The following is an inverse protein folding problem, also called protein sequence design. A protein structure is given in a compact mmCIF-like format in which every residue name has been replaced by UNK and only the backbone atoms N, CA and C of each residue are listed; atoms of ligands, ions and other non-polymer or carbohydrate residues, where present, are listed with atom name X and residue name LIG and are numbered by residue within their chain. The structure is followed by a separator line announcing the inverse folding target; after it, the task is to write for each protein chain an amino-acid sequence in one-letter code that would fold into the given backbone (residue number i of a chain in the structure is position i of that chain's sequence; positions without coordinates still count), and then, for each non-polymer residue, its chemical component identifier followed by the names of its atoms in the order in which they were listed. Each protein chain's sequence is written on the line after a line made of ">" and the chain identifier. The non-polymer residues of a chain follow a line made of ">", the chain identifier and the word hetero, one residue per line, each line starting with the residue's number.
data_IF_122316551293
#
_entry.id   IF_122316551293
#
_cell.length_a   1.000
_cell.length_b   1.000
_cell.length_c   1.000
_cell.angle_alpha   90.00
_cell.angle_beta   90.00
_cell.angle_gamma   90.00
#
_symmetry.space_group_name_H-M   'P 1'
#
loop_
_entity.id
_entity.type
_entity.pdbx_description
1 polymer ?
#
# COMPACT_ATOMS: atom_id res chain seq x y z
N UNK A 1 -38.84 18.28 -55.37
CA UNK A 1 -38.52 17.65 -54.55
C UNK A 1 -37.59 18.22 -53.78
N UNK A 2 -37.74 18.71 -52.62
CA UNK A 2 -36.91 19.07 -51.36
C UNK A 2 -36.71 18.12 -50.39
N UNK A 3 -35.65 17.65 -49.94
CA UNK A 3 -34.70 16.46 -49.18
C UNK A 3 -34.92 17.63 -48.09
N UNK A 4 -35.22 17.22 -47.17
CA UNK A 4 -35.17 17.81 -45.69
C UNK A 4 -34.33 17.41 -44.90
N UNK A 5 -33.08 18.21 -44.67
CA UNK A 5 -31.74 16.73 -44.12
C UNK A 5 -32.21 16.75 -42.29
N UNK A 6 -32.17 15.23 -42.42
CA UNK A 6 -32.07 14.57 -40.89
C UNK A 6 -31.12 15.07 -40.16
N UNK A 7 -31.41 16.25 -38.97
CA UNK A 7 -29.98 16.51 -38.02
C UNK A 7 -30.51 15.08 -36.70
N UNK A 8 -29.18 14.42 -36.68
CA UNK A 8 -29.00 13.44 -35.31
C UNK A 8 -28.35 14.18 -34.70
N UNK A 9 -29.21 14.02 -33.30
CA UNK A 9 -28.43 15.04 -32.05
C UNK A 9 -27.80 13.61 -31.26
N UNK A 10 -26.62 14.05 -30.72
CA UNK A 10 -26.11 12.90 -30.76
C UNK A 10 -26.02 13.66 -28.43
N UNK A 11 -26.77 12.86 -27.65
CA UNK A 11 -26.85 13.25 -26.81
C UNK A 11 -25.23 12.72 -25.99
N UNK A 12 -24.27 13.77 -25.29
CA UNK A 12 -23.17 13.88 -25.14
C UNK A 12 -22.67 13.66 -23.56
N UNK A 13 -24.21 13.93 -22.83
CA UNK A 13 -24.21 13.82 -21.66
C UNK A 13 -23.37 12.32 -20.51
N UNK A 14 -23.49 11.48 -21.33
CA UNK A 14 -23.08 10.19 -20.77
C UNK A 14 -21.57 10.44 -20.90
N UNK A 15 -21.04 10.51 -22.17
CA UNK A 15 -19.47 10.74 -22.32
C UNK A 15 -18.84 11.83 -22.00
N UNK A 16 -19.49 12.80 -21.69
CA UNK A 16 -19.30 13.76 -20.76
C UNK A 16 -18.49 13.90 -19.30
N UNK A 17 -19.65 13.18 -18.69
CA UNK A 17 -19.75 11.89 -17.44
C UNK A 17 -18.98 11.33 -17.24
N UNK A 18 -18.22 10.28 -18.07
CA UNK A 18 -16.90 9.58 -18.00
C UNK A 18 -15.88 10.32 -17.98
N UNK A 19 -15.86 11.40 -18.66
CA UNK A 19 -14.97 12.02 -18.90
C UNK A 19 -14.07 12.92 -18.10
N UNK A 20 -15.22 13.28 -17.29
CA UNK A 20 -14.91 14.25 -15.93
C UNK A 20 -14.65 13.25 -14.65
N UNK A 21 -15.92 11.69 -14.72
CA UNK A 21 -14.63 11.04 -13.82
C UNK A 21 -13.72 10.26 -13.70
N UNK A 22 -12.84 10.07 -15.11
CA UNK A 22 -11.75 9.90 -15.76
C UNK A 22 -10.68 11.01 -15.40
N UNK A 23 -11.11 11.86 -15.82
CA UNK A 23 -10.16 13.14 -15.31
C UNK A 23 -10.46 13.62 -13.84
N UNK A 24 -11.03 13.31 -12.92
CA UNK A 24 -10.88 13.30 -11.59
C UNK A 24 -9.92 12.01 -10.94
N UNK A 25 -10.45 10.97 -11.52
CA UNK A 25 -9.43 9.63 -10.94
C UNK A 25 -7.80 9.68 -11.59
N UNK A 26 -7.60 10.47 -12.93
CA UNK A 26 -6.48 10.85 -13.52
C UNK A 26 -5.41 12.36 -12.40
N UNK A 27 -6.14 12.88 -12.28
CA UNK A 27 -5.80 13.67 -11.06
C UNK A 27 -5.31 13.14 -9.89
N UNK A 28 -6.66 12.37 -8.95
CA UNK A 28 -6.60 11.86 -7.78
C UNK A 28 -4.86 10.86 -8.08
N UNK A 29 -4.82 10.31 -9.13
CA UNK A 29 -3.87 9.36 -9.51
C UNK A 29 -2.32 10.07 -9.32
N UNK A 30 -2.70 11.39 -10.08
CA UNK A 30 -1.20 12.13 -10.21
C UNK A 30 -1.38 12.80 -9.16
N UNK A 31 -1.81 13.67 -8.53
CA UNK A 31 -1.45 13.62 -6.95
C UNK A 31 -1.03 12.79 -6.08
N UNK A 32 -2.00 11.56 -5.94
CA UNK A 32 -1.19 10.30 -5.11
C UNK A 32 0.41 9.93 -5.28
N UNK A 33 0.59 9.80 -6.99
CA UNK A 33 1.54 9.82 -7.24
C UNK A 33 2.95 11.06 -6.85
N UNK A 34 2.81 12.27 -7.58
CA UNK A 34 3.20 13.57 -6.50
C UNK A 34 3.56 13.23 -4.99
N UNK A 35 2.67 13.05 -4.07
CA UNK A 35 2.66 12.39 -2.62
C UNK A 35 3.39 11.44 -2.21
N UNK A 36 3.81 10.27 -3.27
CA UNK A 36 4.87 8.96 -3.02
C UNK A 36 6.29 10.00 -3.34
N UNK A 37 6.72 10.84 -2.02
CA UNK A 37 8.02 10.94 -1.82
C UNK A 37 8.59 9.87 -1.29
N UNK A 38 9.90 8.91 -2.58
CA UNK A 38 10.90 8.05 -2.13
C UNK A 38 11.53 8.69 -0.44
N UNK A 39 11.77 7.99 0.20
CA UNK A 39 12.38 7.73 1.20
C UNK A 39 13.62 6.68 1.21
N UNK A 40 14.85 7.03 1.67
CA UNK A 40 16.13 6.14 1.92
C UNK A 40 16.18 5.98 3.40
N UNK A 41 15.74 5.30 3.52
CA UNK A 41 15.85 5.27 5.34
C UNK A 41 17.13 3.41 5.62
N UNK A 42 17.61 3.97 6.05
CA UNK A 42 18.84 3.30 6.98
C UNK A 42 18.60 2.66 8.18
N UNK A 43 18.02 1.65 8.27
CA UNK A 43 17.62 0.71 9.73
C UNK A 43 18.36 -0.19 10.16
N UNK A 44 19.70 -1.01 9.86
CA UNK A 44 20.87 -1.37 9.83
C UNK A 44 22.33 -0.90 10.30
N UNK A 45 22.83 -0.56 11.11
CA UNK A 45 23.82 0.29 11.03
C UNK A 45 25.32 -0.39 11.25
N UNK A 46 25.97 -0.80 10.65
CA UNK A 46 27.49 -2.05 11.37
C UNK A 46 28.78 -1.49 10.52
N UNK A 47 29.22 0.19 10.18
CA UNK A 47 29.92 0.34 9.28
C UNK A 47 30.85 0.54 9.83
N UNK A 48 31.76 -0.10 11.00
CA UNK A 48 33.22 0.00 11.66
C UNK A 48 33.47 0.73 12.30
N UNK A 49 33.65 2.57 11.92
CA UNK A 49 34.25 3.11 12.39
C UNK A 49 33.68 4.81 12.36
N UNK A 50 32.56 4.59 11.41
CA UNK A 50 31.84 6.07 11.32
C UNK A 50 30.49 6.20 12.12
N UNK A 51 30.29 6.93 13.26
CA UNK A 51 29.41 7.00 13.78
C UNK A 51 27.94 7.01 13.28
N UNK A 52 26.60 7.69 14.05
CA UNK A 52 25.41 7.82 13.91
C UNK A 52 25.13 7.07 12.73
N UNK A 53 23.88 6.32 12.26
CA UNK A 53 23.48 6.26 11.60
C UNK A 53 22.92 7.31 10.50
N UNK A 54 22.79 7.65 9.31
CA UNK A 54 22.37 8.90 8.45
C UNK A 54 20.31 8.63 8.67
N UNK A 55 20.05 10.02 8.97
CA UNK A 55 18.80 10.57 8.46
C UNK A 55 18.10 9.74 7.70
N UNK A 56 16.56 9.45 7.82
CA UNK A 56 15.84 9.23 6.82
C UNK A 56 16.16 10.04 5.70
N UNK A 57 16.56 10.05 4.23
CA UNK A 57 16.75 10.98 3.20
C UNK A 57 15.80 10.57 2.11
N UNK A 58 14.93 11.99 1.88
CA UNK A 58 14.10 11.94 0.52
C UNK A 58 15.20 12.03 -0.67
N UNK A 59 14.00 10.63 -1.32
CA UNK A 59 14.85 10.85 -3.01
C UNK A 59 13.94 10.99 -3.82
N UNK A 60 14.39 11.68 -5.24
CA UNK A 60 13.61 11.89 -6.16
C UNK A 60 13.19 10.65 -7.00
N UNK A 61 14.11 9.11 -6.74
CA UNK A 61 14.17 8.32 -7.89
C UNK A 61 14.73 7.26 -7.32
N UNK A 62 14.67 6.02 -7.70
CA UNK A 62 15.35 4.51 -7.47
C UNK A 62 16.87 4.55 -7.76
N UNK A 63 16.93 5.23 -9.00
CA UNK A 63 18.42 5.66 -9.99
C UNK A 63 19.53 6.18 -8.41
N UNK A 64 18.56 7.32 -7.92
CA UNK A 64 19.44 8.56 -6.90
C UNK A 64 19.26 7.72 -6.11
N UNK A 65 18.35 6.82 -5.52
CA UNK A 65 18.73 5.85 -3.77
C UNK A 65 19.62 4.90 -4.15
N UNK A 66 20.14 4.20 -5.25
CA UNK A 66 21.28 3.32 -5.33
C UNK A 66 23.00 4.33 -5.44
N UNK A 67 22.85 5.25 -6.07
CA UNK A 67 23.70 6.10 -6.09
C UNK A 67 24.05 6.46 -4.99
N UNK A 68 23.49 6.91 -4.19
CA UNK A 68 23.48 7.35 -2.62
C UNK A 68 24.56 6.26 -1.75
N UNK A 69 23.50 4.98 -1.98
CA UNK A 69 24.26 3.42 -1.77
C UNK A 69 25.60 3.62 -1.90
N UNK A 70 25.43 3.39 -3.29
CA UNK A 70 26.92 3.14 -3.74
C UNK A 70 28.11 3.89 -2.97
N UNK A 71 27.88 5.09 -3.01
CA UNK A 71 28.86 5.95 -2.70
C UNK A 71 28.99 6.12 -1.00
N UNK A 72 27.73 5.54 -0.12
CA UNK A 72 27.85 4.89 1.14
C UNK A 72 28.70 4.12 1.14
N UNK A 73 28.86 2.82 -0.03
CA UNK A 73 29.68 1.75 0.44
C UNK A 73 31.20 1.82 0.86
N UNK A 74 31.47 2.97 -0.17
CA UNK A 74 32.61 3.53 0.19
C UNK A 74 33.23 3.99 1.17
N UNK A 75 32.03 4.32 2.49
CA UNK A 75 32.42 5.06 4.05
C UNK A 75 32.63 3.58 4.60
N UNK A 76 32.36 2.73 4.70
CA UNK A 76 32.32 1.74 5.00
C UNK A 76 33.78 0.96 5.55
N UNK A 77 34.29 1.03 7.16
CA UNK A 77 35.87 0.19 7.20
C UNK A 77 35.25 -1.69 7.90
N UNK A 78 35.55 -2.64 7.14
CA UNK A 78 36.12 -3.42 7.20
C UNK A 78 36.42 -4.01 8.70
N UNK A 79 35.91 -4.82 9.37
CA UNK A 79 34.28 -5.20 8.72
C UNK A 79 32.87 -4.41 9.32
N UNK A 80 32.83 -4.43 8.05
CA UNK A 80 31.14 -3.56 8.20
C UNK A 80 30.13 -3.51 7.30
N UNK A 81 28.95 -3.22 7.77
CA UNK A 81 27.70 -3.67 6.82
C UNK A 81 26.29 -2.33 7.18
N UNK A 82 25.67 -2.17 6.32
CA UNK A 82 24.75 -1.78 6.56
C UNK A 82 23.52 -2.01 5.88
N UNK A 83 21.86 -2.15 6.06
CA UNK A 83 21.11 -2.30 5.28
C UNK A 83 20.31 -0.64 5.56
N UNK A 84 19.06 -0.70 4.32
CA UNK A 84 18.40 -0.02 4.07
C UNK A 84 17.34 -0.04 3.58
N UNK A 85 16.40 0.45 3.53
CA UNK A 85 14.95 0.14 2.71
C UNK A 85 14.58 1.55 2.03
N UNK A 86 14.06 1.36 0.34
CA UNK A 86 13.60 2.28 -0.04
C UNK A 86 12.13 2.68 -0.03
N UNK A 87 11.57 3.10 0.21
CA UNK A 87 10.43 3.05 0.53
C UNK A 87 9.69 4.32 0.19
N UNK A 88 7.85 4.01 -0.10
CA UNK A 88 6.78 5.31 -0.15
C UNK A 88 6.04 4.71 0.73
N UNK A 89 4.68 5.27 0.38
CA UNK A 89 3.46 5.42 1.83
C UNK A 89 3.07 3.89 1.46
N UNK A 90 3.43 2.82 0.31
CA UNK A 90 3.13 1.51 -0.18
C UNK A 90 3.73 0.45 -0.08
N UNK A 91 4.99 0.90 -0.82
CA UNK A 91 5.47 -0.01 -1.47
C UNK A 91 7.10 -0.13 -0.58
N UNK A 92 7.96 -1.37 -0.42
CA UNK A 92 9.53 -0.68 0.25
C UNK A 92 10.30 -2.30 -0.45
N UNK A 93 11.58 -1.82 -0.58
CA UNK A 93 12.74 -2.88 -0.51
C UNK A 93 13.60 -2.69 0.31
N UNK A 94 14.17 -3.63 0.62
CA UNK A 94 15.46 -3.71 1.22
C UNK A 94 16.80 -3.91 0.27
N UNK A 95 17.92 -3.05 0.61
CA UNK A 95 19.39 -3.22 0.21
C UNK A 95 19.97 -3.32 1.31
N UNK A 96 21.24 -4.41 1.20
CA UNK A 96 22.38 -4.87 2.08
C UNK A 96 23.27 -4.31 1.21
N UNK A 97 24.32 -3.75 2.34
CA UNK A 97 25.48 -2.98 1.49
C UNK A 97 26.47 -3.46 2.23
N UNK A 98 27.65 -3.27 2.24
CA UNK A 98 29.18 -3.82 2.36
C UNK A 98 29.71 -2.85 1.76
N UNK A 99 31.20 -3.14 2.00
CA UNK A 99 32.26 -2.07 1.16
C UNK A 99 32.60 -2.59 -0.34
N UNK A 100 32.30 -3.99 -0.40
CA UNK A 100 32.40 -4.38 -1.74
C UNK A 100 31.43 -4.78 -3.32
N UNK A 101 30.15 -4.43 -2.47
CA UNK A 101 28.89 -4.83 -3.43
C UNK A 101 28.30 -4.22 -2.62
N UNK A 102 27.04 -3.91 -2.91
CA UNK A 102 25.60 -3.52 -2.86
C UNK A 102 24.80 -4.50 -3.66
N UNK A 103 23.85 -5.36 -3.21
CA UNK A 103 22.46 -5.80 -2.71
C UNK A 103 20.81 -5.56 -2.83
N UNK A 104 20.52 -5.53 -3.88
CA UNK A 104 19.03 -5.03 -3.59
C UNK A 104 18.25 -6.48 -3.85
N UNK A 105 17.11 -6.75 -2.91
CA UNK A 105 16.24 -7.60 -2.47
C UNK A 105 15.38 -8.03 -3.68
N UNK A 106 15.46 -7.57 -4.90
CA UNK A 106 15.28 -8.10 -6.05
C UNK A 106 16.56 -8.64 -7.13
N UNK A 107 16.86 -9.76 -6.46
CA UNK A 107 17.69 -10.84 -7.19
C UNK A 107 19.35 -10.61 -6.98
N UNK A 108 20.08 -10.08 -7.86
CA UNK A 108 21.37 -9.81 -8.05
C UNK A 108 21.36 -8.36 -8.40
N UNK A 109 20.50 -7.68 -8.49
CA UNK A 109 20.44 -6.25 -8.73
C UNK A 109 21.50 -5.15 -7.82
N UNK A 110 22.27 -4.30 -8.61
CA UNK A 110 22.66 -3.29 -8.40
C UNK A 110 22.06 -2.13 -7.90
N UNK A 111 20.93 -1.89 -8.47
CA UNK A 111 19.95 -0.73 -8.52
C UNK A 111 18.63 -1.35 -8.44
N UNK A 112 17.92 -0.42 -7.58
CA UNK A 112 16.42 -1.04 -6.97
C UNK A 112 15.19 -0.89 -8.30
N UNK A 113 14.41 -1.73 -8.57
CA UNK A 113 13.67 -2.20 -9.98
C UNK A 113 13.05 -0.61 -9.71
N UNK A 114 12.27 -0.74 -11.30
CA UNK A 114 11.61 0.67 -11.51
C UNK A 114 9.78 0.36 -10.47
N UNK A 115 10.23 1.53 -9.24
CA UNK A 115 8.77 1.39 -9.00
C UNK A 115 7.68 1.81 -9.37
N UNK A 116 7.38 1.49 -10.49
CA UNK A 116 6.24 1.28 -11.09
C UNK A 116 5.93 -0.07 -11.26
N UNK A 117 6.71 -1.26 -11.37
CA UNK A 117 6.73 -2.72 -11.58
C UNK A 117 6.72 -3.37 -10.03
N UNK A 118 6.35 -2.42 -8.89
CA UNK A 118 6.00 -3.46 -7.41
C UNK A 118 5.07 -3.89 -7.48
N UNK A 119 4.73 -5.19 -6.72
CA UNK A 119 3.39 -5.77 -6.75
C UNK A 119 3.30 -6.35 -5.15
N UNK A 120 1.98 -6.49 -5.02
CA UNK A 120 1.39 -6.87 -3.73
C UNK A 120 2.84 -7.63 -2.77
N UNK A 121 3.89 -8.47 -3.12
CA UNK A 121 4.77 -8.96 -2.88
C UNK A 121 5.91 -7.49 -2.22
N UNK A 122 5.78 -6.69 -2.27
CA UNK A 122 6.68 -5.43 -2.27
C UNK A 122 5.71 -4.37 -1.50
N UNK A 123 4.23 -4.67 -1.00
CA UNK A 123 3.49 -3.78 -0.16
C UNK A 123 4.11 -3.84 1.69
N UNK A 124 4.49 -2.43 1.78
CA UNK A 124 4.75 -2.65 3.58
C UNK A 124 3.37 -3.10 4.44
N UNK A 125 3.76 -4.22 5.44
CA UNK A 125 3.05 -4.75 6.23
C UNK A 125 1.92 -3.83 6.78
N UNK A 126 0.60 -3.85 7.06
CA UNK A 126 0.12 -2.42 7.39
C UNK A 126 -0.58 -3.34 8.82
N UNK A 127 -0.09 -2.44 10.17
CA UNK A 127 -0.13 -2.49 11.68
C UNK A 127 -1.81 -1.98 12.04
N UNK A 128 -2.33 -2.33 12.21
CA UNK A 128 -3.72 -1.50 13.07
C UNK A 128 -3.61 -1.86 14.69
N UNK A 129 -3.52 -0.80 14.59
CA UNK A 129 -3.20 -0.76 16.85
C UNK A 129 -4.30 0.00 16.90
N UNK A 130 -5.19 0.09 18.40
CA UNK A 130 -6.09 0.26 18.98
C UNK A 130 -6.43 -0.25 20.30
N UNK A 131 -7.03 -0.06 20.56
CA UNK A 131 -8.03 -0.78 22.52
C UNK A 131 -8.74 -1.95 22.23
N UNK A 132 -8.55 -2.67 22.95
CA UNK A 132 -9.23 -4.33 22.80
C UNK A 132 -10.64 -3.63 22.11
N UNK A 133 -11.41 -2.90 22.31
CA UNK A 133 -12.67 -2.76 22.11
C UNK A 133 -12.44 -2.85 20.24
N UNK A 134 -11.90 -1.53 20.01
CA UNK A 134 -11.93 -1.36 18.86
C UNK A 134 -11.29 -2.45 17.15
N UNK A 135 -9.86 -3.49 18.47
CA UNK A 135 -9.97 -4.34 17.66
C UNK A 135 -10.33 -5.53 17.72
N UNK A 136 -11.65 -5.56 18.55
CA UNK A 136 -12.44 -6.57 18.98
C UNK A 136 -13.69 -6.16 17.45
N UNK A 137 -13.86 -4.81 17.26
CA UNK A 137 -14.84 -4.46 16.39
C UNK A 137 -14.62 -4.90 14.73
N UNK A 138 -12.79 -4.27 14.45
CA UNK A 138 -12.55 -5.10 13.29
C UNK A 138 -12.53 -6.08 13.09
N UNK A 139 -12.30 -6.54 13.94
CA UNK A 139 -12.33 -8.69 13.80
C UNK A 139 -13.34 -9.63 14.14
N UNK A 140 -14.94 -8.55 13.58
CA UNK A 140 -16.28 -8.77 13.75
C UNK A 140 -16.46 -9.13 12.74
N UNK A 141 -17.39 -11.05 12.94
CA UNK A 141 -17.39 -11.33 11.27
C UNK A 141 -18.37 -10.30 10.17
N UNK A 142 -19.16 -9.50 11.09
CA UNK A 142 -20.13 -8.72 9.90
C UNK A 142 -19.38 -7.42 9.63
N UNK A 143 -17.92 -7.39 9.72
CA UNK A 143 -17.33 -6.20 8.57
C UNK A 143 -16.16 -7.40 7.96
N UNK A 144 -16.40 -8.64 7.74
CA UNK A 144 -15.85 -9.37 7.31
C UNK A 144 -15.38 -9.54 5.47
N UNK A 145 -16.98 -8.79 4.95
CA UNK A 145 -16.79 -8.50 3.51
C UNK A 145 -16.02 -7.20 2.89
N UNK A 146 -16.23 -6.14 3.88
CA UNK A 146 -15.23 -4.64 3.71
C UNK A 146 -14.05 -5.02 3.78
N UNK A 147 -13.83 -5.52 4.85
CA UNK A 147 -12.35 -6.50 5.85
C UNK A 147 -12.17 -6.77 4.13
N UNK A 148 -12.48 -7.84 3.27
CA UNK A 148 -11.83 -8.64 2.46
C UNK A 148 -11.88 -7.79 1.37
N UNK A 149 -12.66 -6.91 0.72
CA UNK A 149 -12.53 -5.58 -0.12
C UNK A 149 -11.24 -5.04 -0.03
N UNK A 150 -10.96 -5.02 0.99
CA UNK A 150 -9.86 -3.76 1.58
C UNK A 150 -8.24 -4.19 1.80
N UNK A 151 -8.55 -5.69 2.12
CA UNK A 151 -7.17 -6.18 2.92
C UNK A 151 -7.17 -7.65 2.76
N UNK A 152 -8.02 -8.16 1.31
CA UNK A 152 -7.59 -9.39 0.60
C UNK A 152 -7.78 -10.87 1.58
N UNK A 153 -8.14 -10.76 3.24
CA UNK A 153 -8.71 -11.46 4.25
C UNK A 153 -10.15 -11.25 4.48
N UNK A 154 -11.12 -12.11 5.16
CA UNK A 154 -12.27 -12.28 5.69
C UNK A 154 -12.02 -11.77 7.11
N UNK A 155 -10.72 -11.53 7.32
CA UNK A 155 -11.03 -11.37 8.70
C UNK A 155 -9.31 -10.74 9.16
N UNK A 156 -9.06 -9.59 10.03
CA UNK A 156 -7.66 -9.14 10.19
C UNK A 156 -7.08 -10.34 11.33
N UNK A 157 -5.97 -10.79 11.12
CA UNK A 157 -5.09 -11.64 11.99
C UNK A 157 -4.88 -11.26 13.19
N UNK A 158 -4.59 -11.32 14.09
CA UNK A 158 -3.51 -10.76 15.61
C UNK A 158 -2.22 -11.30 15.29
N UNK A 159 -1.23 -10.34 15.34
CA UNK A 159 -0.05 -10.14 15.64
C UNK A 159 -0.26 -10.62 17.30
N UNK A 160 1.20 -11.74 16.92
CA UNK A 160 1.12 -12.75 18.17
C UNK A 160 2.04 -12.05 18.87
N UNK A 161 3.13 -10.45 18.16
CA UNK A 161 4.09 -10.42 19.13
C UNK A 161 5.54 -10.83 18.40
N UNK A 162 5.63 -12.05 17.82
CA UNK A 162 6.96 -12.41 17.42
C UNK A 162 7.34 -13.14 16.42
N UNK A 163 6.28 -13.38 15.63
CA UNK A 163 5.72 -13.93 14.49
C UNK A 163 6.62 -12.48 12.99
N UNK A 164 7.61 -12.97 12.16
CA UNK A 164 8.02 -11.85 11.19
C UNK A 164 6.36 -11.93 10.37
N UNK A 165 6.11 -10.93 9.67
CA UNK A 165 4.75 -10.43 9.41
C UNK A 165 5.25 -10.24 7.86
N UNK A 166 5.03 -11.68 7.73
CA UNK A 166 5.17 -12.09 5.89
C UNK A 166 3.33 -11.51 5.26
N UNK A 167 2.72 -11.65 6.44
CA UNK A 167 1.35 -11.12 6.15
C UNK A 167 1.02 -9.48 6.11
N UNK A 168 0.55 -8.90 4.73
CA UNK A 168 0.07 -7.74 4.35
C UNK A 168 -0.20 -6.92 5.84
N UNK A 169 -1.30 -7.49 6.65
CA UNK A 169 -2.13 -6.59 7.56
C UNK A 169 -2.18 -7.35 8.52
N UNK A 170 -2.12 -6.90 9.87
CA UNK A 170 -2.37 -7.29 11.16
C UNK A 170 -2.91 -6.75 12.16
N UNK A 171 -3.85 -6.63 13.39
CA UNK A 171 -4.11 -6.19 14.41
C UNK A 171 -3.54 -6.40 15.60
N UNK A 172 -2.90 -5.32 16.46
CA UNK A 172 -2.48 -5.48 17.70
C UNK A 172 -3.09 -4.67 18.85
N UNK A 173 -3.06 -4.86 19.85
CA UNK A 173 -3.22 -3.61 20.94
C UNK A 173 -1.64 -2.67 21.42
N UNK A 174 -0.54 -3.30 20.96
CA UNK A 174 -0.08 -2.31 22.07
C UNK A 174 0.03 -0.89 21.38
N UNK A 175 0.46 0.14 21.78
CA UNK A 175 0.36 1.45 22.08
C UNK A 175 1.34 1.55 20.77
N UNK A 176 1.01 3.08 20.51
CA UNK A 176 1.86 3.63 18.78
C UNK A 176 3.13 3.72 19.53
N UNK A 177 3.51 4.15 20.79
CA UNK A 177 4.98 4.34 21.12
C UNK A 177 5.89 3.05 21.35
N UNK A 178 5.50 1.90 21.49
CA UNK A 178 5.46 0.34 22.01
C UNK A 178 5.99 0.02 20.31
N UNK A 179 5.26 0.09 19.29
CA UNK A 179 4.99 -0.14 17.70
C UNK A 179 6.17 0.46 17.25
N UNK A 180 6.44 2.04 17.53
CA UNK A 180 7.56 3.11 17.01
C UNK A 180 8.68 2.63 17.41
N UNK A 181 8.90 2.83 18.60
CA UNK A 181 9.79 1.32 19.79
C UNK A 181 10.27 0.55 19.06
N UNK A 182 9.94 -0.38 19.01
CA UNK A 182 9.83 -1.79 17.82
C UNK A 182 10.10 -1.99 16.21
N UNK A 183 9.85 -0.58 15.56
CA UNK A 183 10.12 -0.51 13.94
C UNK A 183 11.19 0.61 13.70
N UNK A 184 11.56 0.83 14.90
CA UNK A 184 12.66 2.13 15.06
C UNK A 184 13.94 1.54 14.18
N UNK A 185 15.28 2.17 13.48
CA UNK A 185 15.91 1.78 13.24
C UNK A 185 17.11 1.00 14.52
N UNK A 186 17.76 0.30 14.31
CA UNK A 186 18.94 0.18 14.89
C UNK A 186 19.68 1.01 15.04
N UNK A 187 20.79 1.65 16.38
CA UNK A 187 21.77 2.14 16.22
C UNK A 187 22.85 1.46 16.32
N UNK A 188 23.85 1.85 16.26
CA UNK A 188 25.14 0.55 16.21
C UNK A 188 25.44 0.16 17.24
N UNK A 189 25.62 0.45 18.27
CA UNK A 189 25.82 0.52 19.92
C UNK A 189 24.96 -0.78 20.54
N UNK A 190 23.44 -0.78 19.93
CA UNK A 190 22.65 -1.47 20.17
C UNK A 190 22.92 -3.06 20.04
N UNK A 191 22.51 -3.93 20.73
CA UNK A 191 22.62 -5.58 21.31
C UNK A 191 21.75 -6.35 19.48
N UNK A 192 22.13 -6.95 19.22
CA UNK A 192 21.61 -7.38 18.44
C UNK A 192 20.02 -7.58 18.53
N UNK A 193 19.07 -7.01 17.92
CA UNK A 193 17.67 -7.69 18.04
C UNK A 193 17.36 -8.20 16.71
N UNK A 194 16.64 -9.63 17.16
CA UNK A 194 15.82 -10.03 15.32
C UNK A 194 15.36 -8.95 14.61
N UNK A 195 15.30 -8.89 13.96
CA UNK A 195 13.97 -7.88 12.97
C UNK A 195 12.97 -9.03 12.65
N UNK A 196 11.83 -7.84 13.12
CA UNK A 196 10.62 -8.62 13.38
C UNK A 196 9.94 -8.41 11.91
N UNK A 197 10.29 -7.89 11.08
CA UNK A 197 9.67 -7.38 9.96
C UNK A 197 10.50 -7.56 8.38
N UNK A 198 10.11 -8.19 7.55
CA UNK A 198 10.75 -7.82 6.41
C UNK A 198 11.17 -6.40 5.87
N UNK A 199 9.97 -5.66 6.13
CA UNK A 199 9.59 -4.10 5.59
C UNK A 199 9.06 -3.71 6.27
N UNK A 200 9.43 -2.44 6.44
CA UNK A 200 8.73 -1.26 7.55
C UNK A 200 7.61 -1.03 7.45
N UNK A 201 6.47 -1.31 8.41
CA UNK A 201 5.73 -1.82 8.74
C UNK A 201 4.60 -0.06 8.80
N UNK A 202 3.27 0.26 7.93
CA UNK A 202 2.01 1.23 8.04
C UNK A 202 1.98 0.86 9.74
N UNK A 203 1.97 2.12 9.69
CA UNK A 203 0.98 1.76 11.08
C UNK A 203 -0.43 3.05 11.08
N UNK A 204 -1.33 2.13 11.21
CA UNK A 204 -2.98 2.44 11.04
C UNK A 204 -3.20 2.38 12.37
N UNK A 205 -4.19 3.77 12.69
CA UNK A 205 -4.70 3.40 13.71
C UNK A 205 -6.21 2.52 13.72
N UNK A 206 -6.68 1.57 15.11
CA UNK A 206 -7.91 1.04 14.53
C UNK A 206 -9.35 1.90 14.34
N UNK A 207 -9.03 3.18 15.02
CA UNK A 207 -10.14 3.90 14.54
C UNK A 207 -9.91 4.80 12.92
N UNK A 208 -9.45 4.55 12.27
CA UNK A 208 -8.99 5.09 10.16
C UNK A 208 -9.28 3.68 10.18
N UNK A 209 -8.77 2.64 10.43
CA UNK A 209 -9.22 1.15 10.43
C UNK A 209 -10.31 1.49 10.08
N UNK A 210 -11.47 1.32 11.03
CA UNK A 210 -13.11 0.88 11.24
C UNK A 210 -13.87 2.02 10.53
N UNK A 211 -13.12 3.49 10.03
CA UNK A 211 -13.72 4.47 8.83
C UNK A 211 -14.03 3.73 7.59
N UNK A 212 -12.24 3.32 7.33
CA UNK A 212 -12.39 3.03 6.27
C UNK A 212 -13.58 1.52 6.23
N UNK A 213 -13.26 0.54 6.97
CA UNK A 213 -14.50 -0.61 7.10
C UNK A 213 -15.88 0.30 7.09
N UNK A 214 -16.44 0.84 7.00
CA UNK A 214 -17.87 1.69 7.24
C UNK A 214 -18.17 2.39 5.81
N UNK A 215 -16.87 3.22 5.27
CA UNK A 215 -16.99 3.89 3.99
C UNK A 215 -17.58 2.10 2.87
N UNK A 216 -16.92 1.38 3.28
CA UNK A 216 -16.69 0.22 2.05
C UNK A 216 -18.18 -0.82 2.60
N UNK A 217 -18.39 -0.62 3.59
CA UNK A 217 -19.83 -1.09 3.65
C UNK A 217 -20.96 -0.33 3.33
N UNK A 218 -20.87 0.91 2.93
CA UNK A 218 -21.95 2.10 2.63
C UNK A 218 -21.38 1.79 0.76
N UNK A 219 -20.32 1.81 0.29
CA UNK A 219 -20.52 1.33 -1.00
C UNK A 219 -20.70 0.48 -1.34
N UNK A 220 -20.79 -1.17 -0.48
CA UNK A 220 -21.08 -2.66 -1.15
C UNK A 220 -22.54 -2.43 -1.21
N UNK A 221 -23.38 -1.44 -0.10
CA UNK A 221 -24.65 -1.19 0.45
C UNK A 221 -25.33 -0.74 -0.75
N UNK A 222 -24.50 0.56 -1.50
CA UNK A 222 -25.08 1.21 -2.64
C UNK A 222 -25.27 0.42 -3.95
N UNK A 223 -24.44 -0.84 -4.09
CA UNK A 223 -23.73 -1.37 -5.67
C UNK A 223 -25.23 -2.25 -5.49
N UNK A 224 -25.66 -2.78 -4.22
CA UNK A 224 -26.58 -3.82 -3.91
C UNK A 224 -28.29 -3.04 -4.48
N UNK A 225 -28.29 -1.66 -3.91
CA UNK A 225 -29.29 -1.45 -4.17
C UNK A 225 -29.17 -1.11 -6.14
N UNK A 226 -28.70 -1.11 -6.65
CA UNK A 226 -28.73 -1.13 -8.13
C UNK A 226 -29.84 -2.33 -9.10
N UNK A 227 -30.87 -1.77 -8.65
CA UNK A 227 -31.89 -2.90 -9.54
C UNK A 227 -31.80 -2.86 -11.26
N UNK A 228 -31.18 -4.26 -11.60
CA UNK A 228 -31.53 -4.78 -12.93
C UNK A 228 -32.83 -3.92 -13.07
N UNK A 229 -32.87 -3.55 -14.62
CA UNK A 229 -34.42 -2.90 -15.17
C UNK A 229 -34.73 -4.41 -15.52
N UNK A 230 -35.37 -5.28 -14.87
CA UNK A 230 -36.22 -6.01 -15.47
C UNK A 230 -37.12 -5.89 -16.64
N UNK A 231 -36.59 -6.20 -17.48
CA UNK A 231 -36.96 -6.31 -19.42
C UNK A 231 -38.54 -7.08 -18.74
N UNK A 232 -39.47 -6.07 -19.25
CA UNK A 232 -41.14 -7.05 -19.28
C UNK A 232 -41.42 -7.58 -20.31
N UNK A 233 -41.25 -8.71 -20.72
CA UNK A 233 -41.72 -9.85 -21.43
C UNK A 233 -43.03 -9.52 -21.65
N UNK A 234 -43.53 -8.28 -22.93
CA UNK A 234 -44.83 -8.31 -23.01
C UNK A 234 -45.61 -9.62 -23.72
N UNK A 235 -45.90 -10.74 -23.51
CA UNK A 235 -46.89 -11.98 -23.96
C UNK A 235 -48.04 -11.32 -24.42
N UNK A 236 -47.92 -11.08 -25.48
CA UNK A 236 -48.61 -10.97 -27.07
C UNK A 236 -49.75 -12.38 -26.79
N UNK A 237 -50.92 -12.34 -26.13
CA UNK A 237 -51.80 -13.42 -26.67
C UNK A 237 -52.51 -12.86 -27.68
N UNK A 238 -52.36 -13.96 -28.73
CA UNK A 238 -53.08 -13.65 -29.99
C UNK A 238 -54.08 -15.20 -30.10
N UNK A 239 -55.24 -14.68 -29.74
CA UNK A 239 -56.56 -15.20 -30.08
C UNK A 239 -56.53 -15.84 -31.22
N UNK A 240 -56.52 -16.66 -31.91
CA UNK A 240 -57.32 -17.30 -33.01
C UNK A 240 -58.65 -17.94 -33.00
N UNK A 241 -59.48 -17.48 -33.14
CA UNK A 241 -60.77 -18.41 -33.44
C UNK A 241 -61.82 -17.94 -34.63
N UNK A 242 -61.74 -18.83 -35.29
CA UNK A 242 -63.01 -19.38 -36.48
C UNK A 242 -62.76 -18.58 -37.72
#
# INVERSE_FOLDING_TARGET
>A
MSSTPLTVQVDTTKLDKVLEETQHKLAQYAEFKAAQQLVLRFYEWQCGHHGTRPRDTPVSSPEQAGEILKAMSHCISQPGHFCAWLMDGTHAMSAYVTDDYVRVGAGDSEIFPQWSSLGWQDERPVLVYGTEAQIAELRHPDNAEAVSCIWFFDSLPAWDGTSFLDDNVATTTLRLEELENLIRPREWHEAGRPNQFSLPPVLKSAESALEDVRQERASIAACSDVQTPVLSTESTNSSASL
#
